data_IF_811506968786
#
_entry.id   IF_811506968786
#
_cell.length_a   1.000
_cell.length_b   1.000
_cell.length_c   1.000
_cell.angle_alpha   90.00
_cell.angle_beta   90.00
_cell.angle_gamma   90.00
#
_symmetry.space_group_name_H-M   'P 1'
#
loop_
_entity.id
_entity.type
_entity.pdbx_description
1 polymer ?
#
# COMPACT_ATOMS: atom_id res chain seq x y z
N UNK A 1 -9.26 -19.55 0.27
CA UNK A 1 -7.75 -19.03 0.54
C UNK A 1 -7.92 -18.32 1.24
N UNK A 2 -7.27 -18.09 2.21
CA UNK A 2 -7.20 -16.47 3.64
C UNK A 2 -5.69 -16.35 3.37
N UNK A 3 -5.58 -15.07 2.79
CA UNK A 3 -4.46 -13.98 2.91
C UNK A 3 -4.10 -13.56 4.58
N UNK A 4 -2.92 -14.27 5.01
CA UNK A 4 -2.73 -13.10 6.18
C UNK A 4 -1.39 -12.70 5.86
N UNK A 5 -1.38 -10.88 6.63
CA UNK A 5 -0.57 -10.29 6.08
C UNK A 5 0.04 -9.73 8.15
N UNK A 6 0.77 -10.15 8.19
CA UNK A 6 1.55 -10.04 9.71
C UNK A 6 2.15 -8.82 9.37
N UNK A 7 1.90 -7.86 10.24
CA UNK A 7 3.14 -6.73 10.06
C UNK A 7 3.63 -6.42 11.81
N UNK A 8 4.32 -5.89 12.45
CA UNK A 8 5.47 -5.07 13.39
C UNK A 8 4.02 -5.27 14.08
N UNK A 9 2.34 -4.23 14.04
CA UNK A 9 1.72 -3.70 14.68
C UNK A 9 0.63 -4.11 14.29
N UNK A 10 -0.21 -4.78 13.58
CA UNK A 10 -0.93 -5.06 12.91
C UNK A 10 -0.99 -6.53 12.42
N UNK A 11 -1.93 -7.46 12.32
CA UNK A 11 -2.71 -8.66 11.64
C UNK A 11 -3.72 -8.11 10.42
N UNK A 12 -3.52 -8.70 9.09
CA UNK A 12 -4.34 -8.48 7.96
C UNK A 12 -4.79 -9.13 7.61
N UNK A 13 -6.13 -10.32 7.32
CA UNK A 13 -6.74 -10.83 7.40
C UNK A 13 -8.14 -10.54 6.18
N UNK A 14 -7.80 -11.48 4.98
CA UNK A 14 -8.86 -11.14 3.86
C UNK A 14 -8.73 -12.52 2.80
N UNK A 15 -10.05 -12.50 2.46
CA UNK A 15 -10.26 -14.00 1.41
C UNK A 15 -9.56 -13.45 -0.23
N UNK A 16 -9.46 -12.09 -0.16
CA UNK A 16 -8.79 -11.78 -1.68
C UNK A 16 -7.57 -10.68 -1.45
N UNK A 17 -6.52 -10.43 -2.18
CA UNK A 17 -5.74 -9.70 -2.91
C UNK A 17 -6.69 -8.66 -2.34
N UNK A 18 -7.44 -8.40 -3.53
CA UNK A 18 -7.95 -6.91 -3.60
C UNK A 18 -8.76 -6.62 -2.28
N UNK A 19 -9.72 -7.28 -1.65
CA UNK A 19 -9.68 -6.99 -0.06
C UNK A 19 -8.38 -6.59 1.25
N UNK A 20 -7.69 -7.55 0.81
CA UNK A 20 -6.02 -7.15 1.70
C UNK A 20 -6.07 -5.74 1.49
N UNK A 21 -5.47 -5.48 0.07
CA UNK A 21 -5.15 -4.35 -0.99
C UNK A 21 -6.25 -2.85 -0.02
N UNK A 22 -7.11 -3.01 -0.13
CA UNK A 22 -8.43 -2.30 0.65
C UNK A 22 -8.28 -1.66 2.27
N UNK A 23 -7.92 -2.69 2.68
CA UNK A 23 -7.51 -2.94 4.14
C UNK A 23 -6.20 -1.70 4.12
N UNK A 24 -5.06 -2.30 3.36
CA UNK A 24 -3.80 -1.73 3.42
C UNK A 24 -3.78 -0.24 3.12
N UNK A 25 -4.57 0.17 2.38
CA UNK A 25 -5.09 1.13 1.68
C UNK A 25 -5.83 2.22 2.79
N UNK A 26 -6.57 1.78 3.42
CA UNK A 26 -7.42 2.65 4.28
C UNK A 26 -6.69 3.02 5.95
N UNK A 27 -5.54 2.00 6.19
CA UNK A 27 -4.70 2.72 7.09
C UNK A 27 -3.50 3.63 6.51
N UNK A 28 -3.44 4.26 5.59
CA UNK A 28 -2.57 5.55 5.06
C UNK A 28 -3.13 6.84 5.55
N UNK A 29 -2.05 7.30 6.29
CA UNK A 29 -2.78 8.92 6.71
C UNK A 29 -3.52 9.67 5.80
N UNK A 30 -4.11 10.49 6.40
CA UNK A 30 -4.78 11.63 5.36
C UNK A 30 -4.21 12.21 4.34
N UNK A 31 -2.61 12.88 4.26
CA UNK A 31 -1.71 12.98 4.13
C UNK A 31 -0.32 12.32 4.23
N UNK A 32 -0.73 10.79 3.20
CA UNK A 32 1.10 10.04 2.95
C UNK A 32 1.52 11.47 2.55
N UNK A 33 3.06 11.14 2.78
CA UNK A 33 3.89 11.34 2.20
C UNK A 33 4.31 10.59 1.19
N UNK A 34 5.14 11.32 0.12
CA UNK A 34 6.11 11.15 -1.19
C UNK A 34 6.49 8.91 -1.22
N UNK A 35 7.31 9.48 0.38
CA UNK A 35 7.98 8.13 0.05
C UNK A 35 6.95 6.66 0.77
N UNK A 36 5.91 6.73 1.49
CA UNK A 36 4.80 5.93 1.75
C UNK A 36 4.29 5.51 0.29
N UNK A 37 3.63 6.76 -0.62
CA UNK A 37 3.35 6.54 -1.75
C UNK A 37 3.91 5.41 -2.80
N UNK A 38 5.14 5.76 -2.85
CA UNK A 38 5.64 5.55 -3.22
C UNK A 38 6.37 3.68 -2.91
N UNK A 39 6.69 3.46 -1.60
CA UNK A 39 6.43 1.83 -1.01
C UNK A 39 5.70 1.13 -1.36
N UNK A 40 4.06 1.94 -1.38
CA UNK A 40 2.65 1.23 -1.53
C UNK A 40 2.48 0.62 -3.17
N UNK A 41 3.23 1.55 -3.56
CA UNK A 41 3.02 1.73 -5.08
C UNK A 41 4.41 0.71 -5.86
N UNK A 42 5.10 0.71 -5.16
CA UNK A 42 6.02 -0.65 -5.33
C UNK A 42 5.95 -1.77 -5.10
N UNK A 43 4.94 -2.21 -3.79
CA UNK A 43 4.62 -2.91 -3.39
C UNK A 43 3.24 -3.71 -4.31
N UNK A 44 2.42 -3.01 -4.59
CA UNK A 44 1.46 -3.21 -5.58
C UNK A 44 1.59 -3.40 -7.06
N UNK A 45 3.17 -3.07 -7.22
CA UNK A 45 3.61 -3.50 -9.14
C UNK A 45 4.76 -3.81 -9.09
N UNK A 46 5.03 -4.63 -7.86
CA UNK A 46 5.85 -5.55 -7.82
C UNK A 46 7.74 -4.83 -8.34
N UNK A 47 7.88 -3.97 -8.14
CA UNK A 47 9.21 -3.58 -8.60
C UNK A 47 10.03 -2.43 -7.44
N UNK A 48 11.17 -1.84 -7.66
CA UNK A 48 11.51 -1.47 -6.61
C UNK A 48 11.05 0.28 -6.86
N UNK A 49 10.98 0.66 -5.52
CA UNK A 49 10.65 2.22 -5.03
C UNK A 49 11.29 2.77 -6.25
N UNK A 50 12.40 2.73 -6.21
CA UNK A 50 13.50 3.55 -7.23
C UNK A 50 12.56 3.92 -8.59
N UNK A 51 11.93 2.92 -8.92
CA UNK A 51 11.43 3.00 -10.13
C UNK A 51 9.47 3.53 -9.92
N UNK A 52 9.67 3.99 -9.48
CA UNK A 52 8.02 5.14 -9.07
C UNK A 52 8.75 6.44 -8.68
N UNK A 53 7.64 7.16 -10.04
CA UNK A 53 7.88 8.44 -10.29
C UNK A 53 5.99 9.51 -9.48
N UNK A 54 6.07 9.80 -8.38
CA UNK A 54 5.00 10.70 -8.07
C UNK A 54 4.76 11.77 -8.82
N UNK A 55 3.44 11.90 -9.75
CA UNK A 55 3.33 13.05 -10.57
C UNK A 55 2.10 13.86 -9.65
N UNK A 56 2.38 14.90 -9.14
CA UNK A 56 1.38 15.85 -8.10
C UNK A 56 0.75 17.00 -8.90
N UNK A 57 -0.61 16.71 -9.37
CA UNK A 57 -1.46 17.17 -10.44
C UNK A 57 -2.07 18.53 -9.10
N UNK A 58 -1.86 19.65 -9.55
CA UNK A 58 -2.29 21.03 -8.73
C UNK A 58 -3.88 21.36 -8.60
N UNK A 59 -4.70 21.02 -7.71
CA UNK A 59 -6.29 21.41 -7.49
C UNK A 59 -6.36 22.70 -7.19
#
# INVERSE_FOLDING_TARGET
MTIILDCDSDIFIAETPTELAAQLISRLPHSPDDRMLADLAAAVFGCDYLDIIITRTSS
#
